data_IF_921249994461
#
_entry.id   IF_921249994461
#
_cell.length_a   1.000
_cell.length_b   1.000
_cell.length_c   1.000
_cell.angle_alpha   90.00
_cell.angle_beta   90.00
_cell.angle_gamma   90.00
#
_symmetry.space_group_name_H-M   'P 1'
#
loop_
_entity.id
_entity.type
_entity.pdbx_description
1 polymer ?
#
# COMPACT_ATOMS: atom_id res chain seq x y z
N UNK A 1 -26.00 -22.51 -0.82
CA UNK A 1 -25.95 -21.76 -1.62
C UNK A 1 -25.82 -20.35 -0.59
N UNK A 2 -26.08 -19.77 -0.03
CA UNK A 2 -26.06 -18.82 0.82
C UNK A 2 -24.56 -18.85 1.28
N UNK A 3 -23.70 -19.89 2.08
CA UNK A 3 -22.62 -19.41 2.73
C UNK A 3 -21.80 -19.99 1.49
N UNK A 4 -21.81 -20.78 0.47
CA UNK A 4 -20.88 -20.11 -0.88
C UNK A 4 -20.78 -18.93 -1.13
N UNK A 5 -21.70 -18.00 -1.23
CA UNK A 5 -21.91 -16.50 -1.59
C UNK A 5 -20.89 -15.90 -0.36
N UNK A 6 -20.90 -16.13 1.18
CA UNK A 6 -20.71 -15.32 1.75
C UNK A 6 -19.17 -15.97 1.59
N UNK A 7 -18.65 -16.74 1.39
CA UNK A 7 -17.14 -17.14 1.43
C UNK A 7 -16.53 -16.60 -0.05
N UNK A 8 -17.14 -16.42 -1.05
CA UNK A 8 -16.74 -15.46 -2.09
C UNK A 8 -16.50 -14.14 -1.95
N UNK A 9 -17.51 -13.92 -1.60
CA UNK A 9 -17.52 -12.17 -0.91
C UNK A 9 -16.52 -11.78 -0.29
N UNK A 10 -16.14 -12.89 1.12
CA UNK A 10 -14.76 -12.47 1.87
C UNK A 10 -13.74 -12.66 1.22
N UNK A 11 -13.67 -13.22 0.32
CA UNK A 11 -12.23 -13.63 -0.95
C UNK A 11 -12.39 -12.53 -1.64
N UNK A 12 -13.11 -12.19 -2.49
CA UNK A 12 -13.19 -10.80 -3.16
C UNK A 12 -12.74 -9.40 -2.12
N UNK A 13 -13.37 -9.63 -0.86
CA UNK A 13 -12.93 -8.50 0.19
C UNK A 13 -11.66 -8.55 0.19
N UNK A 14 -11.22 -9.51 0.88
CA UNK A 14 -9.65 -9.82 1.33
C UNK A 14 -8.87 -9.17 0.36
N UNK A 15 -9.14 -9.30 -1.11
CA UNK A 15 -8.24 -8.93 -2.05
C UNK A 15 -8.22 -7.69 -2.70
N UNK A 16 -9.46 -7.14 -2.54
CA UNK A 16 -10.07 -5.62 -3.05
C UNK A 16 -9.69 -4.89 -2.02
N UNK A 17 -9.24 -4.78 -0.52
CA UNK A 17 -8.84 -4.21 0.22
C UNK A 17 -7.45 -3.71 0.17
N UNK A 18 -6.39 -4.76 -0.20
CA UNK A 18 -5.01 -4.02 -0.36
C UNK A 18 -5.05 -3.13 -1.44
N UNK A 19 -6.00 -3.46 -2.34
CA UNK A 19 -5.69 -2.84 -3.78
C UNK A 19 -6.13 -1.04 -3.64
N UNK A 20 -7.13 -0.57 -2.72
CA UNK A 20 -7.91 0.13 -2.61
C UNK A 20 -6.92 1.15 -1.72
N UNK A 21 -6.31 0.12 -0.57
CA UNK A 21 -5.21 1.12 0.16
C UNK A 21 -3.90 1.58 -0.76
N UNK A 22 -3.36 0.40 -1.40
CA UNK A 22 -2.25 1.23 -2.47
C UNK A 22 -2.85 2.46 -3.48
N UNK A 23 -3.67 2.06 -3.84
CA UNK A 23 -4.38 2.95 -5.08
C UNK A 23 -4.63 4.22 -4.43
N UNK A 24 -4.88 4.43 -3.10
CA UNK A 24 -5.00 5.82 -2.36
C UNK A 24 -3.64 6.21 -1.92
N UNK A 25 -3.11 5.26 -1.57
CA UNK A 25 -1.64 5.85 -0.93
C UNK A 25 -0.62 6.25 -2.13
N UNK A 26 -0.93 5.51 -3.47
CA UNK A 26 -0.47 6.21 -5.09
C UNK A 26 -0.94 7.32 -5.42
N UNK A 27 -2.24 7.87 -4.93
CA UNK A 27 -2.57 9.19 -5.33
C UNK A 27 -2.02 10.00 -4.27
N UNK A 28 -2.15 9.74 -3.26
CA UNK A 28 -1.52 10.69 -1.96
C UNK A 28 -0.18 11.52 -2.31
N UNK A 29 0.28 9.98 -2.92
CA UNK A 29 2.06 10.24 -2.89
C UNK A 29 2.24 10.92 -4.30
N UNK A 30 2.01 10.96 -5.22
CA UNK A 30 1.65 12.01 -6.61
C UNK A 30 1.39 13.37 -5.94
N UNK A 31 0.28 13.99 -5.44
CA UNK A 31 -0.30 15.00 -5.11
C UNK A 31 0.92 15.47 -4.53
N UNK A 32 1.36 14.54 -3.32
CA UNK A 32 2.46 15.31 -2.68
C UNK A 32 4.05 15.74 -3.08
N UNK A 33 4.52 14.73 -4.40
CA UNK A 33 5.96 15.22 -4.81
C UNK A 33 5.98 16.72 -4.87
N UNK A 34 7.08 16.98 -4.60
CA UNK A 34 7.53 18.49 -4.82
C UNK A 34 8.08 18.65 -6.64
N UNK A 35 7.82 19.52 -6.80
CA UNK A 35 8.31 20.06 -8.08
C UNK A 35 8.77 21.68 -8.13
N UNK A 36 9.86 21.94 -8.79
CA UNK A 36 9.93 23.28 -9.48
C UNK A 36 8.94 24.37 -10.15
N UNK A 37 8.17 24.97 -9.47
CA UNK A 37 7.55 25.86 -9.85
C UNK A 37 8.03 27.05 -10.98
N UNK A 38 7.02 26.85 -12.35
CA UNK A 38 7.53 28.13 -13.16
C UNK A 38 8.02 29.15 -12.23
N UNK A 39 7.32 29.44 -11.38
CA UNK A 39 7.45 31.24 -10.81
C UNK A 39 8.18 31.29 -9.84
N UNK A 40 9.30 30.29 -9.33
CA UNK A 40 10.20 29.62 -8.68
C UNK A 40 11.56 30.05 -9.87
N UNK A 41 11.82 29.55 -10.72
CA UNK A 41 12.95 29.71 -11.70
C UNK A 41 12.83 31.35 -12.28
N UNK A 42 11.48 32.02 -12.67
CA UNK A 42 11.71 33.42 -12.65
C UNK A 42 12.28 34.46 -11.93
N UNK A 43 12.07 33.63 -10.37
CA UNK A 43 13.02 34.24 -9.00
C UNK A 43 14.34 34.32 -9.13
N UNK A 44 15.37 33.61 -9.95
CA UNK A 44 16.31 32.87 -9.51
C UNK A 44 16.99 34.26 -9.86
N UNK A 45 18.17 34.49 -9.19
CA UNK A 45 19.30 35.65 -9.74
C UNK A 45 20.55 35.23 -9.72
N UNK A 46 20.80 34.08 -9.35
CA UNK A 46 21.95 33.31 -9.86
C UNK A 46 22.03 32.01 -10.11
N UNK A 47 22.78 31.03 -11.36
CA UNK A 47 22.44 30.02 -11.68
C UNK A 47 22.76 28.84 -10.36
N UNK A 48 23.79 29.30 -9.49
CA UNK A 48 24.06 28.48 -8.39
C UNK A 48 22.58 28.09 -7.30
N UNK A 49 21.37 29.10 -7.64
CA UNK A 49 20.03 28.89 -7.05
C UNK A 49 19.35 27.89 -7.14
N UNK A 50 19.61 27.73 -8.81
CA UNK A 50 19.01 26.38 -9.29
C UNK A 50 19.18 25.41 -8.65
N UNK A 51 20.87 24.95 -8.60
CA UNK A 51 20.76 23.71 -8.09
C UNK A 51 20.85 23.56 -6.42
N UNK A 52 20.39 24.16 -5.48
CA UNK A 52 20.39 24.52 -4.36
C UNK A 52 19.15 23.97 -4.34
N UNK A 53 17.45 24.60 -5.30
CA UNK A 53 16.32 24.24 -5.17
C UNK A 53 16.51 22.62 -6.21
N UNK A 54 17.31 22.63 -6.68
CA UNK A 54 17.32 21.36 -7.04
C UNK A 54 17.44 20.00 -6.26
N UNK A 55 18.54 20.22 -5.16
CA UNK A 55 18.65 19.67 -4.25
C UNK A 55 17.77 19.57 -3.11
N UNK A 56 17.27 20.45 -2.93
CA UNK A 56 16.25 20.64 -1.91
C UNK A 56 15.00 20.05 -2.19
N UNK A 57 14.49 19.66 -3.77
CA UNK A 57 13.09 19.09 -3.99
C UNK A 57 13.67 17.76 -3.93
N UNK A 58 14.81 17.63 -4.60
CA UNK A 58 15.31 16.05 -3.93
C UNK A 58 15.33 15.56 -3.10
N UNK A 59 16.00 16.20 -1.41
CA UNK A 59 15.51 15.79 -0.29
C UNK A 59 14.36 15.66 0.32
N UNK A 60 13.64 16.91 -0.47
CA UNK A 60 11.96 16.86 0.14
C UNK A 60 11.57 14.89 -0.60
N UNK A 61 11.38 15.41 -1.43
CA UNK A 61 10.88 13.78 -2.34
C UNK A 61 11.61 12.80 -2.11
N UNK A 62 12.62 12.43 -1.57
CA UNK A 62 13.49 11.79 -0.57
C UNK A 62 12.75 10.65 0.43
N UNK A 63 12.30 11.78 1.02
CA UNK A 63 11.50 11.95 2.38
C UNK A 63 10.51 11.42 2.56
N UNK A 64 9.67 11.84 1.35
CA UNK A 64 8.28 11.33 0.62
C UNK A 64 8.18 10.32 0.45
N UNK A 65 9.13 9.57 -0.76
CA UNK A 65 9.44 8.29 -0.92
C UNK A 65 9.81 7.13 -0.31
N UNK A 66 10.71 7.80 1.04
CA UNK A 66 10.72 6.93 2.34
C UNK A 66 9.57 6.80 2.76
N UNK A 67 8.87 7.69 3.42
CA UNK A 67 7.32 7.56 4.16
C UNK A 67 6.20 6.75 3.35
N UNK A 68 6.45 6.78 1.32
CA UNK A 68 5.51 6.42 1.00
C UNK A 68 6.01 4.38 1.37
N UNK A 69 7.18 4.53 0.97
CA UNK A 69 7.79 2.90 1.35
C UNK A 69 7.23 2.12 2.57
N UNK A 70 7.76 2.91 3.29
CA UNK A 70 7.08 2.42 4.84
C UNK A 70 5.54 2.34 4.80
N UNK A 71 4.71 3.29 4.19
CA UNK A 71 3.30 3.35 4.29
C UNK A 71 3.12 1.61 3.50
N UNK A 72 3.55 1.70 2.41
CA UNK A 72 3.37 0.13 1.78
C UNK A 72 3.63 -0.79 2.03
N UNK A 73 5.04 -0.91 3.25
CA UNK A 73 5.45 -2.12 3.56
C UNK A 73 4.28 -2.90 4.64
N UNK A 74 3.78 -1.25 5.49
CA UNK A 74 2.90 -1.63 6.77
C UNK A 74 1.40 -2.35 6.37
N UNK A 75 0.76 -1.21 4.77
CA UNK A 75 -0.13 -2.24 3.81
C UNK A 75 -0.12 -3.88 3.86
N UNK A 76 1.12 -3.84 3.32
CA UNK A 76 1.22 -5.13 2.79
C UNK A 76 1.42 -6.21 3.63
N UNK A 77 1.96 -5.96 4.95
CA UNK A 77 2.22 -6.75 6.55
C UNK A 77 1.14 -7.12 6.96
N UNK A 78 0.25 -5.91 6.83
CA UNK A 78 -1.58 -5.87 7.54
C UNK A 78 -2.51 -7.16 6.95
N UNK A 79 -2.12 -6.94 5.35
CA UNK A 79 -2.70 -7.84 4.78
C UNK A 79 -2.21 -9.33 4.49
N UNK A 80 -0.90 -9.24 4.60
CA UNK A 80 -0.29 -11.11 4.61
C UNK A 80 -0.18 -11.33 5.82
N UNK A 81 -0.37 -10.85 7.12
CA UNK A 81 -0.73 -11.82 8.63
C UNK A 81 -1.89 -12.36 8.57
N UNK A 82 -3.46 -11.28 8.13
CA UNK A 82 -4.46 -11.43 7.61
C UNK A 82 -4.71 -12.86 6.42
N UNK A 83 -3.83 -13.00 5.78
CA UNK A 83 -3.95 -14.30 4.42
C UNK A 83 -3.45 -15.39 5.34
N UNK A 84 -2.11 -15.57 6.13
CA UNK A 84 -1.73 -16.57 6.69
C UNK A 84 -2.94 -17.00 8.04
N UNK A 85 -3.29 -16.06 8.78
CA UNK A 85 -4.63 -16.39 9.62
C UNK A 85 -5.68 -17.31 9.46
N UNK A 86 -5.83 -16.93 8.09
CA UNK A 86 -7.05 -17.45 7.12
C UNK A 86 -6.75 -18.48 6.45
N UNK A 87 -5.57 -18.88 5.68
CA UNK A 87 -5.07 -20.27 5.65
C UNK A 87 -4.81 -21.02 6.84
N UNK A 88 -4.16 -20.47 7.56
CA UNK A 88 -4.50 -21.82 9.04
C UNK A 88 -5.87 -22.27 9.53
N UNK A 89 -6.69 -21.41 9.51
CA UNK A 89 -8.28 -21.33 9.95
C UNK A 89 -8.58 -22.13 8.87
N UNK A 90 -8.47 -22.44 7.51
CA UNK A 90 -9.33 -23.11 6.51
C UNK A 90 -8.48 -24.76 6.68
N UNK A 91 -7.08 -24.67 7.12
CA UNK A 91 -6.28 -25.90 7.36
C UNK A 91 -7.15 -26.85 8.36
N UNK A 92 -7.24 -26.07 9.82
CA UNK A 92 -7.85 -26.40 10.58
C UNK A 92 -9.18 -26.91 10.77
N UNK A 93 -10.04 -26.63 9.84
CA UNK A 93 -11.75 -26.58 9.55
C UNK A 93 -11.52 -27.80 8.52
N UNK A 94 -10.44 -28.51 7.91
CA UNK A 94 -10.38 -28.89 6.30
C UNK A 94 -10.03 -30.43 7.46
N UNK A 95 -9.04 -30.16 8.45
CA UNK A 95 -8.54 -31.62 9.21
C UNK A 95 -9.45 -31.76 10.28
N UNK A 96 -9.95 -30.61 10.91
CA UNK A 96 -11.67 -31.14 11.89
C UNK A 96 -12.87 -32.19 11.10
N UNK A 97 -13.22 -31.18 9.91
CA UNK A 97 -13.86 -32.01 8.71
C UNK A 97 -13.61 -33.81 8.59
N UNK A 98 -12.34 -34.20 8.17
CA UNK A 98 -11.67 -35.00 7.89
C UNK A 98 -11.59 -35.75 9.14
N UNK A 99 -11.43 -35.76 10.10
CA UNK A 99 -11.41 -36.38 11.76
C UNK A 99 -13.06 -36.65 12.04
N UNK A 100 -14.01 -36.08 11.55
CA UNK A 100 -15.35 -36.28 11.93
C UNK A 100 -15.76 -37.23 10.88
N UNK A 101 -15.59 -37.13 9.51
CA UNK A 101 -16.08 -38.70 8.86
C UNK A 101 -15.39 -39.68 9.03
N UNK A 102 -14.57 -40.17 10.15
CA UNK A 102 -13.83 -41.24 10.12
C UNK A 102 -14.26 -42.15 11.33
N UNK A 103 -15.78 -41.70 11.89
CA UNK A 103 -16.67 -42.61 12.34
C UNK A 103 -17.61 -43.05 11.69
#
# INVERSE_FOLDING_TARGET
MHEQMEQWKNSVRNFQQPLQEIMALNLKTLQNMSYLRPEELTKLRRPEELLERNIHVLIENSHKTLNYMEEAFHIFEKHMLSAASNARKLGEQSLRQAGIKRN
#
